data_IF_085163124547
#
_entry.id   IF_085163124547
#
_cell.length_a   1.000
_cell.length_b   1.000
_cell.length_c   1.000
_cell.angle_alpha   90.00
_cell.angle_beta   90.00
_cell.angle_gamma   90.00
#
_symmetry.space_group_name_H-M   'P 1'
#
loop_
_entity.id
_entity.type
_entity.pdbx_description
1 polymer ?
#
# COMPACT_ATOMS: atom_id res chain seq x y z
N UNK A 1 -44.02 5.50 0.85
CA UNK A 1 -43.24 5.66 -0.02
C UNK A 1 -41.19 5.56 0.69
N UNK A 2 -40.90 3.89 0.49
CA UNK A 2 -39.40 3.78 0.78
C UNK A 2 -38.26 4.47 -0.06
N UNK A 3 -37.59 5.76 0.67
CA UNK A 3 -36.59 6.15 0.24
C UNK A 3 -35.13 5.17 0.68
N UNK A 4 -34.63 4.58 -0.52
CA UNK A 4 -33.26 4.06 -0.78
C UNK A 4 -32.27 4.97 -0.64
N UNK A 5 -31.70 4.77 0.28
CA UNK A 5 -30.30 6.01 0.27
C UNK A 5 -29.48 4.69 -0.48
N UNK A 6 -28.32 5.19 -1.45
CA UNK A 6 -27.14 4.74 -2.05
C UNK A 6 -26.37 4.57 -0.77
N UNK A 7 -26.15 3.28 -0.25
CA UNK A 7 -25.00 3.86 0.57
C UNK A 7 -23.34 3.57 -0.55
N UNK A 8 -22.95 5.03 -0.61
CA UNK A 8 -21.71 4.29 -1.28
C UNK A 8 -21.08 4.45 -0.05
N UNK A 9 -20.41 3.66 -0.05
CA UNK A 9 -19.00 2.87 0.80
C UNK A 9 -17.64 3.78 0.29
N UNK A 10 -17.40 4.76 0.18
CA UNK A 10 -16.24 5.71 -0.10
C UNK A 10 -15.55 5.96 1.71
N UNK A 11 -15.13 4.67 2.04
CA UNK A 11 -14.20 5.05 3.51
C UNK A 11 -13.07 5.76 3.28
N UNK A 12 -13.07 6.60 3.62
CA UNK A 12 -12.47 8.29 3.60
C UNK A 12 -10.74 7.68 3.98
N UNK A 13 -10.22 7.47 2.86
CA UNK A 13 -9.14 7.19 2.63
C UNK A 13 -7.67 7.97 3.42
N UNK A 14 -7.15 8.04 4.25
CA UNK A 14 -6.55 8.82 5.02
C UNK A 14 -5.88 9.74 3.97
N UNK A 15 -6.11 10.93 4.14
CA UNK A 15 -4.94 12.06 3.29
C UNK A 15 -4.04 12.29 3.87
N UNK A 16 -3.06 11.89 3.82
CA UNK A 16 -1.44 12.91 3.88
C UNK A 16 -1.47 13.82 4.07
N UNK A 17 -1.28 14.79 4.73
CA UNK A 17 -0.48 16.12 4.57
C UNK A 17 0.52 16.31 4.21
N UNK A 18 1.73 15.83 5.10
CA UNK A 18 2.96 15.31 4.47
C UNK A 18 3.55 14.52 3.88
N UNK A 19 5.26 14.08 3.26
CA UNK A 19 5.63 13.25 2.96
C UNK A 19 5.88 12.32 4.14
N UNK A 20 6.27 13.35 5.57
CA UNK A 20 6.98 12.14 6.41
C UNK A 20 5.60 11.35 7.26
N UNK A 21 4.40 12.21 7.19
CA UNK A 21 3.37 11.14 7.88
C UNK A 21 3.35 10.25 7.16
N UNK A 22 3.14 9.94 5.53
CA UNK A 22 3.08 8.74 4.90
C UNK A 22 4.13 7.99 4.97
N UNK A 23 5.22 8.64 4.89
CA UNK A 23 6.43 7.29 5.82
C UNK A 23 6.50 7.17 7.06
N UNK A 24 6.22 7.32 7.63
CA UNK A 24 5.82 7.39 9.05
C UNK A 24 4.53 6.24 9.28
N UNK A 25 3.43 5.87 8.28
CA UNK A 25 2.61 5.08 8.41
C UNK A 25 3.04 4.11 7.40
N UNK A 26 3.74 4.12 6.11
CA UNK A 26 4.41 2.80 5.40
C UNK A 26 5.39 2.38 6.57
N UNK A 27 6.35 2.43 7.49
CA UNK A 27 7.14 2.01 7.42
C UNK A 27 6.72 1.35 9.24
N UNK A 28 5.34 1.18 9.44
CA UNK A 28 4.16 0.50 9.96
C UNK A 28 4.97 -1.04 9.71
N UNK A 29 4.95 -1.14 8.22
CA UNK A 29 4.67 -2.63 7.42
C UNK A 29 6.13 -2.97 6.82
N UNK A 30 7.44 -2.18 6.95
CA UNK A 30 7.96 -2.77 6.72
C UNK A 30 9.58 -1.42 6.35
N UNK A 31 10.56 -1.81 5.81
CA UNK A 31 11.60 -0.73 5.62
C UNK A 31 11.45 0.00 4.15
N UNK A 32 11.06 1.31 4.32
CA UNK A 32 10.71 2.19 3.58
C UNK A 32 11.81 3.27 2.97
N UNK A 33 12.27 2.77 1.60
CA UNK A 33 13.43 3.99 0.66
C UNK A 33 12.45 4.57 -0.03
N UNK A 34 12.97 5.99 -0.35
CA UNK A 34 12.57 7.18 -1.39
C UNK A 34 13.66 6.90 -1.91
N UNK A 35 14.13 7.15 -3.27
CA UNK A 35 15.41 7.16 -4.19
C UNK A 35 14.32 8.07 -5.32
N UNK A 36 15.72 9.17 -5.62
CA UNK A 36 15.59 10.61 -6.74
C UNK A 36 16.54 9.47 -7.82
N UNK A 37 15.90 9.86 -8.93
CA UNK A 37 17.20 9.18 -9.95
C UNK A 37 17.55 10.45 -10.75
N UNK A 38 18.49 10.17 -11.46
CA UNK A 38 19.12 11.32 -12.93
C UNK A 38 18.38 11.56 -13.69
N UNK A 39 17.35 10.68 -14.13
CA UNK A 39 16.14 11.38 -15.28
C UNK A 39 15.06 12.11 -14.55
N UNK A 40 15.14 12.63 -13.35
CA UNK A 40 14.49 13.81 -12.56
C UNK A 40 13.17 13.13 -12.23
N UNK A 41 13.12 11.13 -11.62
CA UNK A 41 12.06 10.40 -11.64
C UNK A 41 12.13 9.75 -10.05
N UNK A 42 11.05 9.67 -9.47
CA UNK A 42 10.89 9.29 -8.12
C UNK A 42 10.57 7.67 -7.90
N UNK A 43 10.89 7.09 -7.04
CA UNK A 43 10.76 5.43 -6.59
C UNK A 43 10.31 5.87 -5.00
N UNK A 44 9.34 4.90 -4.60
CA UNK A 44 9.06 4.72 -3.40
C UNK A 44 9.38 2.62 -3.51
N UNK A 45 9.94 2.47 -2.49
CA UNK A 45 9.41 1.15 -2.05
C UNK A 45 9.36 0.48 -0.65
N UNK A 46 8.88 -0.51 -0.21
CA UNK A 46 8.64 -0.98 1.09
C UNK A 46 8.86 -2.14 0.97
N UNK A 47 10.46 -2.88 1.55
CA UNK A 47 10.61 -4.31 2.13
C UNK A 47 9.92 -4.85 3.21
N UNK A 48 9.00 -5.93 3.25
CA UNK A 48 8.40 -6.13 3.96
C UNK A 48 9.17 -7.79 4.47
N UNK A 49 9.27 -7.74 6.25
CA UNK A 49 10.01 -9.35 6.15
C UNK A 49 8.48 -9.78 7.39
N UNK A 50 8.07 -11.05 6.89
CA UNK A 50 6.98 -11.57 6.96
C UNK A 50 7.44 -13.16 7.85
N UNK A 51 7.12 -12.55 9.30
CA UNK A 51 8.06 -13.91 9.78
C UNK A 51 7.59 -15.23 10.06
N UNK A 52 5.83 -15.08 9.31
CA UNK A 52 5.34 -16.62 9.56
C UNK A 52 5.27 -17.25 8.59
N UNK A 53 6.01 -16.89 7.22
CA UNK A 53 6.38 -17.72 6.42
C UNK A 53 7.89 -17.96 5.56
N UNK A 54 8.47 -17.20 6.36
CA UNK A 54 10.28 -16.92 5.97
C UNK A 54 10.17 -16.15 4.50
N UNK A 55 8.84 -15.33 3.81
CA UNK A 55 9.03 -14.31 2.91
C UNK A 55 8.86 -13.44 2.59
N UNK A 56 9.90 -12.95 2.04
CA UNK A 56 10.17 -11.23 1.84
C UNK A 56 9.40 -10.92 0.71
N UNK A 57 8.64 -9.73 1.05
CA UNK A 57 7.86 -9.34 0.03
C UNK A 57 8.48 -7.90 -0.19
N UNK A 58 8.33 -7.45 -1.63
CA UNK A 58 8.50 -5.91 -1.88
C UNK A 58 7.61 -5.70 -2.62
N UNK A 59 7.11 -4.15 -2.16
CA UNK A 59 6.24 -3.32 -3.01
C UNK A 59 6.68 -1.88 -3.35
N UNK A 60 6.38 -1.73 -4.22
CA UNK A 60 7.16 -0.39 -4.97
C UNK A 60 6.03 0.17 -5.92
N UNK A 61 6.27 1.94 -5.87
CA UNK A 61 5.94 2.52 -7.17
C UNK A 61 6.86 2.10 -8.65
N UNK A 62 5.95 2.35 -9.47
CA UNK A 62 7.10 2.55 -10.87
C UNK A 62 8.15 3.40 -10.51
N UNK A 63 9.30 3.68 -11.59
CA UNK A 63 10.79 4.10 -11.04
C UNK A 63 10.30 5.38 -11.78
N UNK A 64 9.09 6.30 -12.55
CA UNK A 64 8.55 7.49 -13.50
C UNK A 64 7.87 7.99 -12.78
N UNK A 65 8.12 8.43 -11.05
CA UNK A 65 6.58 9.28 -10.74
C UNK A 65 7.39 10.61 -10.61
N UNK A 66 6.23 11.47 -10.66
CA UNK A 66 6.53 12.82 -11.00
C UNK A 66 7.41 13.85 -9.47
N UNK A 67 6.62 12.92 -8.52
CA UNK A 67 7.13 13.64 -7.34
C UNK A 67 7.23 12.50 -6.04
N UNK A 68 8.26 12.90 -4.97
CA UNK A 68 8.17 11.83 -3.65
C UNK A 68 7.09 11.76 -3.06
N UNK A 69 5.94 12.64 -2.84
CA UNK A 69 4.48 12.50 -2.92
C UNK A 69 3.97 11.50 -3.62
N UNK A 70 3.90 11.58 -5.06
CA UNK A 70 3.05 10.42 -5.57
C UNK A 70 3.46 9.27 -5.82
N UNK A 71 5.21 9.14 -5.59
CA UNK A 71 5.60 7.74 -5.37
C UNK A 71 5.35 6.81 -4.04
N UNK A 72 5.36 7.97 -2.74
CA UNK A 72 4.80 7.13 -1.72
C UNK A 72 3.33 6.94 -1.66
N UNK A 73 2.58 7.42 -2.27
CA UNK A 73 0.65 7.54 -2.22
C UNK A 73 0.75 5.81 -3.23
N UNK A 74 1.61 6.13 -4.57
CA UNK A 74 1.76 5.01 -5.27
C UNK A 74 1.55 3.29 -4.59
N UNK A 75 3.29 3.48 -3.60
CA UNK A 75 3.44 2.58 -3.06
C UNK A 75 2.76 1.90 -1.99
N UNK A 76 1.36 3.20 -1.13
CA UNK A 76 0.87 3.00 0.11
C UNK A 76 -0.63 2.34 -1.00
N UNK A 77 -0.55 2.49 -2.06
CA UNK A 77 -2.13 1.99 -2.84
C UNK A 77 -1.61 0.34 -3.09
N UNK A 78 -0.61 0.45 -3.41
CA UNK A 78 0.11 -1.14 -3.50
C UNK A 78 0.28 -1.94 -2.61
N UNK A 79 0.64 -1.27 -1.37
CA UNK A 79 0.71 -1.98 -0.36
C UNK A 79 -0.70 -2.70 0.64
N UNK A 80 -1.76 -1.82 0.25
CA UNK A 80 -3.23 -1.81 0.60
C UNK A 80 -3.72 -2.59 0.05
N UNK A 81 -3.32 -2.53 -1.71
CA UNK A 81 -3.93 -3.53 -2.40
C UNK A 81 -3.38 -5.38 -2.15
N UNK A 82 -2.37 -5.42 -2.03
CA UNK A 82 -1.53 -6.39 -1.29
C UNK A 82 -1.91 -7.24 -0.30
N UNK A 83 -2.21 -6.24 0.74
CA UNK A 83 -3.04 -6.78 2.19
C UNK A 83 -3.85 -7.30 2.10
N UNK A 84 -5.20 -6.63 1.22
CA UNK A 84 -6.33 -7.01 1.01
C UNK A 84 -6.42 -8.16 0.12
N UNK A 85 -5.65 -8.54 -0.69
CA UNK A 85 -5.27 -9.74 -1.48
C UNK A 85 -4.97 -10.76 -0.76
N UNK A 86 -4.00 -10.65 0.19
CA UNK A 86 -3.48 -11.37 1.29
C UNK A 86 -4.85 -12.11 2.08
N UNK A 87 -5.12 -11.21 2.79
CA UNK A 87 -6.21 -11.06 4.00
C UNK A 87 -7.43 -12.10 3.28
N UNK A 88 -8.12 -11.84 2.06
CA UNK A 88 -8.88 -12.67 0.97
C UNK A 88 -8.55 -14.18 0.34
N UNK A 89 -7.30 -14.56 0.26
CA UNK A 89 -6.64 -15.76 -0.11
C UNK A 89 -7.12 -16.76 0.87
N UNK A 90 -6.51 -16.13 2.35
CA UNK A 90 -6.65 -16.86 3.49
C UNK A 90 -7.64 -17.35 3.83
N UNK A 91 -8.92 -16.73 3.69
CA UNK A 91 -10.93 -17.26 3.29
C UNK A 91 -10.94 -18.39 2.53
N UNK A 92 -9.72 -18.36 1.76
CA UNK A 92 -10.25 -19.79 0.59
C UNK A 92 -9.81 -21.07 0.75
N UNK A 93 -8.94 -21.57 2.00
CA UNK A 93 -9.21 -22.94 2.12
C UNK A 93 -10.41 -23.61 2.49
N UNK A 94 -10.81 -24.65 1.33
CA UNK A 94 -11.50 -25.45 2.11
C UNK A 94 -11.01 -26.19 3.30
N UNK A 95 -11.90 -26.82 4.30
CA UNK A 95 -11.23 -27.64 5.35
C UNK A 95 -11.62 -28.89 4.53
N UNK A 96 -10.97 -29.42 4.11
CA UNK A 96 -11.14 -31.13 3.63
C UNK A 96 -11.08 -31.79 5.06
N UNK A 97 -11.99 -32.12 5.28
CA UNK A 97 -12.01 -33.20 6.44
C UNK A 97 -12.28 -34.58 6.00
#
# INVERSE_FOLDING_TARGET
>A
MSNVIPLQHSSPTPSFKTLEELLNELSKYGEVSIRYFKDKTWYCCIDMFVIGEGISFKIASDFKQPTAMNAAETCRERLISALKDIGNKSKSLPHTS
#
